data_IF_148174847707
#
_entry.id   IF_148174847707
#
_cell.length_a   1.000
_cell.length_b   1.000
_cell.length_c   1.000
_cell.angle_alpha   90.00
_cell.angle_beta   90.00
_cell.angle_gamma   90.00
#
_symmetry.space_group_name_H-M   'P 1'
#
loop_
_entity.id
_entity.type
_entity.pdbx_description
1 polymer ?
#
# COMPACT_ATOMS: atom_id res chain seq x y z
N UNK A 1 5.71 22.86 -3.67
CA UNK A 1 5.42 21.51 -3.53
C UNK A 1 5.39 20.98 -4.53
N UNK A 2 5.73 19.66 -5.32
CA UNK A 2 5.60 18.47 -6.61
C UNK A 2 3.72 18.17 -6.39
N UNK A 3 3.52 18.24 -8.18
CA UNK A 3 1.97 17.86 -8.35
C UNK A 3 1.99 16.07 -8.15
N UNK A 4 0.99 16.20 -7.67
CA UNK A 4 0.50 14.47 -7.34
C UNK A 4 1.18 13.39 -8.27
N UNK A 5 0.81 13.82 -9.65
CA UNK A 5 1.22 13.33 -10.92
C UNK A 5 2.46 12.89 -10.81
N UNK A 6 3.68 13.79 -10.49
CA UNK A 6 4.89 13.61 -11.06
C UNK A 6 5.64 13.48 -9.93
N UNK A 7 4.97 13.19 -8.68
CA UNK A 7 5.20 12.52 -7.14
C UNK A 7 5.07 11.11 -7.19
N UNK A 8 4.21 11.08 -7.93
CA UNK A 8 3.54 9.75 -7.98
C UNK A 8 4.05 9.11 -9.75
N UNK A 9 4.75 9.53 -10.39
CA UNK A 9 5.64 9.30 -11.41
C UNK A 9 7.03 8.28 -11.14
N UNK A 10 7.19 9.53 -10.43
CA UNK A 10 8.33 9.13 -8.96
C UNK A 10 8.45 7.47 -8.37
N UNK A 11 7.28 7.50 -7.45
CA UNK A 11 7.20 6.60 -6.73
C UNK A 11 7.29 5.50 -8.03
N UNK A 12 6.08 5.71 -9.26
CA UNK A 12 6.05 4.13 -10.00
C UNK A 12 7.51 3.96 -10.78
N UNK A 13 8.12 5.16 -11.07
CA UNK A 13 9.95 4.94 -11.86
C UNK A 13 10.15 3.71 -10.54
N UNK A 14 10.79 4.30 -9.36
CA UNK A 14 11.31 3.39 -8.56
C UNK A 14 10.83 2.05 -8.40
N UNK A 15 9.21 1.88 -7.84
CA UNK A 15 8.86 0.67 -8.37
C UNK A 15 9.45 -0.09 -9.38
N UNK A 16 9.11 0.33 -10.62
CA UNK A 16 9.62 -0.70 -12.08
C UNK A 16 11.29 -1.07 -11.88
N UNK A 17 12.18 -0.09 -11.08
CA UNK A 17 13.43 0.28 -11.49
C UNK A 17 13.59 -1.19 -10.16
N UNK A 18 13.04 -1.04 -9.33
CA UNK A 18 13.56 -2.15 -8.48
C UNK A 18 12.92 -3.75 -8.71
N UNK A 19 11.66 -3.99 -10.05
CA UNK A 19 11.45 -5.23 -10.27
C UNK A 19 12.45 -5.57 -11.17
N UNK A 20 13.21 -4.62 -12.01
CA UNK A 20 13.96 -4.41 -12.96
C UNK A 20 15.09 -5.59 -12.81
N UNK A 21 15.55 -4.93 -11.40
CA UNK A 21 16.41 -5.51 -10.80
C UNK A 21 16.48 -6.58 -9.76
N UNK A 22 15.24 -7.04 -9.93
CA UNK A 22 14.99 -8.63 -9.30
C UNK A 22 14.72 -8.58 -7.94
N UNK A 23 13.85 -7.27 -7.59
CA UNK A 23 13.83 -7.20 -6.06
C UNK A 23 12.16 -7.85 -6.00
N UNK A 24 11.79 -7.88 -5.03
CA UNK A 24 10.42 -8.22 -4.62
C UNK A 24 9.77 -6.74 -3.78
N UNK A 25 8.52 -6.63 -5.23
CA UNK A 25 7.50 -5.14 -4.79
C UNK A 25 6.78 -6.55 -5.14
N UNK A 26 5.56 -6.28 -3.23
CA UNK A 26 4.61 -7.03 -3.27
C UNK A 26 2.88 -6.15 -4.11
N UNK A 27 3.28 -4.99 -4.15
CA UNK A 27 2.01 -4.34 -4.67
C UNK A 27 2.04 -4.82 -6.69
N UNK A 28 2.75 -4.57 -7.14
CA UNK A 28 2.59 -4.91 -8.64
C UNK A 28 3.18 -6.50 -8.64
N UNK A 29 2.96 -7.54 -7.59
CA UNK A 29 3.36 -9.04 -8.12
C UNK A 29 1.00 -8.97 -8.45
N UNK A 30 1.03 -9.94 -9.43
CA UNK A 30 -0.25 -10.64 -10.49
C UNK A 30 -1.11 -11.30 -9.00
N UNK A 31 -0.12 -12.33 -8.38
CA UNK A 31 -0.36 -13.39 -7.48
C UNK A 31 -1.29 -12.47 -6.34
N UNK A 32 -1.16 -11.19 -5.60
CA UNK A 32 -1.93 -11.23 -4.48
C UNK A 32 -1.89 -9.45 -4.62
N UNK A 33 -2.81 -9.15 -6.16
CA UNK A 33 -2.82 -7.65 -6.72
C UNK A 33 -4.50 -7.45 -5.91
N UNK A 34 -5.23 -8.42 -5.61
CA UNK A 34 -6.54 -8.41 -4.96
C UNK A 34 -6.36 -8.32 -3.58
N UNK A 35 -5.19 -8.23 -2.81
CA UNK A 35 -5.41 -7.54 -1.35
C UNK A 35 -5.41 -6.35 -1.36
N UNK A 36 -4.64 -5.63 -2.26
CA UNK A 36 -4.47 -3.87 -1.56
C UNK A 36 -5.77 -3.05 -2.38
N UNK A 37 -6.81 -3.78 -2.59
CA UNK A 37 -8.14 -2.91 -2.57
C UNK A 37 -9.12 -3.62 -1.96
N UNK A 38 -8.85 -4.74 -1.32
CA UNK A 38 -9.91 -5.79 -0.62
C UNK A 38 -10.44 -5.12 0.35
N UNK A 39 -11.64 -5.58 0.10
CA UNK A 39 -12.77 -4.61 1.27
C UNK A 39 -12.88 -5.56 2.70
N UNK A 40 -11.62 -6.89 2.63
CA UNK A 40 -12.13 -7.71 3.85
C UNK A 40 -10.43 -7.14 4.64
N UNK A 41 -10.59 -7.26 6.22
CA UNK A 41 -9.21 -6.94 6.75
C UNK A 41 -8.31 -7.46 6.90
N UNK A 42 -8.84 -9.33 6.39
CA UNK A 42 -7.85 -9.81 6.90
C UNK A 42 -6.72 -10.71 5.66
N UNK A 43 -7.37 -9.74 4.32
CA UNK A 43 -6.37 -9.54 2.95
C UNK A 43 -5.97 -8.41 3.22
N UNK A 44 -6.34 -6.83 3.75
CA UNK A 44 -5.46 -5.99 3.90
C UNK A 44 -4.45 -6.07 4.98
N UNK A 45 -4.13 -6.87 6.15
CA UNK A 45 -3.51 -6.62 7.24
C UNK A 45 -2.46 -7.67 6.24
N UNK A 46 -3.01 -8.57 5.79
CA UNK A 46 -1.93 -9.77 4.22
C UNK A 46 -1.28 -8.69 3.79
N UNK A 47 -1.80 -7.89 3.02
CA UNK A 47 -1.00 -6.62 2.11
C UNK A 47 -0.16 -5.82 3.16
N UNK A 48 -0.80 -5.24 4.44
CA UNK A 48 0.24 -4.43 5.58
C UNK A 48 1.38 -5.05 5.74
N UNK A 49 0.89 -6.19 5.97
CA UNK A 49 2.17 -7.41 6.47
C UNK A 49 3.84 -7.55 5.05
N UNK A 50 2.89 -7.59 3.79
CA UNK A 50 3.55 -7.84 2.21
C UNK A 50 4.62 -6.70 2.30
N UNK A 51 3.47 -6.06 2.51
CA UNK A 51 4.04 -4.25 2.26
C UNK A 51 5.34 -4.16 3.21
N UNK A 52 5.37 -4.68 4.45
CA UNK A 52 6.63 -4.35 5.34
C UNK A 52 8.30 -4.97 4.86
N UNK A 53 8.03 -5.84 4.20
CA UNK A 53 9.17 -6.18 3.26
C UNK A 53 9.73 -5.64 2.23
N UNK A 54 9.00 -4.45 1.89
CA UNK A 54 8.69 -3.85 0.37
C UNK A 54 10.31 -2.83 0.06
N UNK A 55 10.76 -3.20 -0.88
CA UNK A 55 12.40 -2.55 -0.66
C UNK A 55 11.94 -0.79 -1.26
N UNK A 56 10.46 -0.53 -1.36
CA UNK A 56 10.12 1.19 -1.84
C UNK A 56 9.67 1.44 -0.76
N UNK A 57 9.27 0.36 0.49
CA UNK A 57 7.93 1.18 1.38
C UNK A 57 8.63 2.86 2.13
N UNK A 58 9.99 3.03 1.96
CA UNK A 58 10.11 4.26 2.39
C UNK A 58 9.79 5.16 1.56
N UNK A 59 10.18 5.17 -0.04
CA UNK A 59 9.64 5.89 -0.93
C UNK A 59 8.29 5.98 -0.79
N UNK A 60 7.26 4.72 -1.13
CA UNK A 60 6.26 4.90 -0.66
C UNK A 60 5.67 5.86 0.44
N UNK A 61 5.97 5.90 1.53
CA UNK A 61 5.82 6.88 2.35
C UNK A 61 6.38 7.70 2.57
N UNK A 62 6.94 8.28 1.38
CA UNK A 62 6.88 10.13 1.31
C UNK A 62 6.27 10.47 0.29
N UNK A 63 5.62 9.47 -0.68
CA UNK A 63 4.61 9.60 -1.39
C UNK A 63 3.46 10.05 -0.72
N UNK A 64 2.77 9.15 0.46
CA UNK A 64 1.47 9.11 0.63
C UNK A 64 1.34 10.17 1.82
N UNK A 65 2.74 10.33 2.71
CA UNK A 65 3.00 11.52 3.95
C UNK A 65 2.80 13.12 3.21
N UNK A 66 2.31 13.27 1.75
CA UNK A 66 2.42 14.39 0.71
C UNK A 66 1.51 14.38 -0.16
N UNK A 67 0.72 13.13 -0.15
CA UNK A 67 -0.41 12.68 -0.96
C UNK A 67 -0.92 11.51 -0.79
N UNK A 68 -2.09 11.82 0.50
CA UNK A 68 -2.45 10.70 1.00
C UNK A 68 -3.35 10.25 0.01
N UNK A 69 -4.06 9.25 0.11
CA UNK A 69 -4.44 7.82 -1.01
C UNK A 69 -6.04 7.54 0.15
N UNK A 70 -6.90 7.90 -0.22
CA UNK A 70 -8.08 7.68 0.18
C UNK A 70 -8.60 5.83 0.26
N UNK A 71 -8.21 5.09 -0.35
CA UNK A 71 -8.27 4.07 -0.97
C UNK A 71 -7.08 3.15 -0.95
N UNK A 72 -7.33 1.76 -0.37
CA UNK A 72 -6.72 0.73 -0.52
C UNK A 72 -5.28 0.34 0.50
N UNK A 73 -4.34 -0.54 0.24
CA UNK A 73 -3.23 -0.59 1.20
C UNK A 73 -1.98 0.06 0.66
N UNK A 74 -1.40 1.62 1.12
CA UNK A 74 -0.48 2.31 0.75
C UNK A 74 0.85 2.29 2.10
N UNK A 75 1.71 2.04 1.85
CA UNK A 75 2.75 2.77 3.04
C UNK A 75 3.20 1.42 4.18
N UNK A 76 2.19 0.32 3.98
CA UNK A 76 1.73 -0.66 5.67
C UNK A 76 0.84 -0.11 6.30
N UNK A 77 -0.21 0.97 5.66
CA UNK A 77 -1.52 1.46 6.56
C UNK A 77 -2.81 1.06 5.15
N UNK A 78 -3.35 1.35 5.71
CA UNK A 78 -4.90 1.75 5.51
C UNK A 78 -5.76 2.45 6.18
N UNK A 79 -6.34 3.08 5.33
CA UNK A 79 -6.91 3.98 6.15
C UNK A 79 -8.77 3.06 7.01
N UNK A 80 -8.57 3.48 8.27
CA UNK A 80 -9.64 2.79 9.02
C UNK A 80 -11.02 2.66 8.20
N UNK A 81 -12.03 1.87 8.33
CA UNK A 81 -13.20 1.90 7.75
C UNK A 81 -14.22 2.63 8.73
N UNK A 82 -14.86 3.51 7.88
CA UNK A 82 -15.86 4.75 8.44
C UNK A 82 -17.09 3.79 8.55
N UNK A 83 -17.51 3.21 9.51
CA UNK A 83 -18.77 2.62 9.90
C UNK A 83 -18.73 1.25 10.72
N UNK A 84 -17.39 0.44 11.17
CA UNK A 84 -17.28 -1.16 11.94
C UNK A 84 -17.43 -0.26 13.45
N UNK A 85 -18.60 -0.15 13.80
CA UNK A 85 -19.05 -0.55 15.37
C UNK A 85 -18.08 -1.71 15.65
N UNK A 86 -17.33 -1.55 16.58
CA UNK A 86 -16.32 -2.60 17.01
C UNK A 86 -17.43 -3.51 18.23
N UNK A 87 -18.43 -4.09 17.52
CA UNK A 87 -19.66 -4.77 18.31
C UNK A 87 -19.49 -6.20 18.37
N UNK A 88 -18.10 -6.57 19.01
CA UNK A 88 -18.06 -8.32 18.99
C UNK A 88 -16.59 -9.05 18.74
N UNK A 89 -15.99 -8.19 20.30
CA UNK A 89 -14.88 -9.34 21.45
C UNK A 89 -15.50 -9.28 22.33
N UNK A 90 -16.33 -10.63 23.11
CA UNK A 90 -16.68 -11.03 24.04
C UNK A 90 -17.53 -12.42 23.79
N UNK A 91 -16.76 -13.43 23.26
CA UNK A 91 -16.41 -14.60 24.83
C UNK A 91 -15.05 -15.52 24.56
#
# INVERSE_FOLDING_TARGET
>A
MTDRTDALAVLMGSIFRLEQDGQRVPCVRPTIGHWWLADDDEMQDAAVTACLTCPALDTCRGYVALHPEDGGVWAAIYPPRRGRNRTGASR
#
